data_IF_000537621435
#
_entry.id   IF_000537621435
#
_cell.length_a   1.000
_cell.length_b   1.000
_cell.length_c   1.000
_cell.angle_alpha   90.00
_cell.angle_beta   90.00
_cell.angle_gamma   90.00
#
_symmetry.space_group_name_H-M   'P 1'
#
loop_
_entity.id
_entity.type
_entity.pdbx_description
1 polymer ?
#
# COMPACT_ATOMS: atom_id res chain seq x y z
N UNK A 1 -5.51 6.63 -24.15
CA UNK A 1 -6.78 5.45 -24.46
C UNK A 1 -7.28 5.15 -22.59
N UNK A 2 -8.64 5.12 -22.72
CA UNK A 2 -9.41 4.68 -21.83
C UNK A 2 -9.23 3.48 -21.27
N UNK A 3 -8.88 2.52 -22.36
CA UNK A 3 -8.97 1.34 -22.15
C UNK A 3 -7.52 0.98 -21.13
N UNK A 4 -6.50 1.49 -21.48
CA UNK A 4 -5.20 1.26 -21.12
C UNK A 4 -5.24 2.34 -19.25
N UNK A 5 -5.70 2.93 -19.38
CA UNK A 5 -5.75 3.94 -18.01
C UNK A 5 -6.53 2.70 -17.00
N UNK A 6 -7.45 1.40 -17.07
CA UNK A 6 -8.90 1.01 -16.43
C UNK A 6 -8.12 0.08 -16.23
N UNK A 7 -6.98 -0.73 -17.27
CA UNK A 7 -6.44 -2.20 -17.25
C UNK A 7 -5.00 -1.63 -15.71
N UNK A 8 -4.26 -0.44 -15.84
CA UNK A 8 -3.27 -0.26 -15.12
C UNK A 8 -3.99 -0.36 -13.91
N UNK A 9 -5.07 0.46 -13.63
CA UNK A 9 -5.36 0.31 -11.92
C UNK A 9 -5.34 -1.15 -11.62
N UNK A 10 -6.04 -2.23 -12.43
CA UNK A 10 -6.22 -3.49 -11.70
C UNK A 10 -4.82 -3.93 -11.51
N UNK A 11 -4.09 -3.91 -12.32
CA UNK A 11 -2.64 -4.65 -12.81
C UNK A 11 -1.61 -4.05 -11.54
N UNK A 12 -2.03 -2.42 -10.64
CA UNK A 12 -1.18 -2.19 -9.77
C UNK A 12 -1.84 -3.16 -8.31
N UNK A 13 -3.03 -3.44 -8.08
CA UNK A 13 -3.47 -4.73 -7.29
C UNK A 13 -2.90 -6.45 -7.98
N UNK A 14 -2.82 -6.83 -8.90
CA UNK A 14 -2.74 -8.08 -9.02
C UNK A 14 -1.38 -8.59 -9.41
N UNK A 15 -0.11 -7.47 -9.60
CA UNK A 15 0.75 -7.62 -9.98
C UNK A 15 2.32 -7.57 -9.07
N UNK A 16 1.82 -7.73 -8.14
CA UNK A 16 2.95 -8.00 -6.77
C UNK A 16 3.87 -6.61 -7.09
N UNK A 17 3.32 -4.85 -7.63
CA UNK A 17 3.77 -4.34 -7.78
C UNK A 17 4.24 -3.74 -6.42
N UNK A 18 4.92 -3.12 -6.51
CA UNK A 18 5.70 -1.68 -5.38
C UNK A 18 5.08 -0.31 -5.59
N UNK A 19 4.36 0.39 -5.24
CA UNK A 19 3.70 1.26 -5.54
C UNK A 19 3.77 2.46 -4.00
N UNK A 20 3.43 3.87 -4.63
CA UNK A 20 3.85 4.79 -3.72
C UNK A 20 2.26 5.45 -3.63
N UNK A 21 2.20 5.23 -1.95
CA UNK A 21 0.70 5.44 -1.95
C UNK A 21 0.45 6.49 -0.49
N UNK A 22 -0.40 7.25 -0.11
CA UNK A 22 -0.41 8.03 0.49
C UNK A 22 -1.54 8.04 1.81
N UNK A 23 -1.52 7.57 3.23
CA UNK A 23 -1.62 7.23 4.29
C UNK A 23 -3.44 8.04 4.33
N UNK A 24 -4.68 7.40 4.35
CA UNK A 24 -5.81 8.19 4.25
C UNK A 24 -6.34 8.01 6.12
N UNK A 25 -6.01 6.89 6.66
CA UNK A 25 -6.55 6.60 8.00
C UNK A 25 -6.36 5.23 8.22
N UNK A 26 -6.93 4.67 9.10
CA UNK A 26 -7.00 3.76 9.74
C UNK A 26 -7.87 2.31 9.85
N UNK A 27 -7.48 1.02 9.89
CA UNK A 27 -9.09 0.03 9.94
C UNK A 27 -8.94 -0.51 11.31
N UNK A 28 -10.10 -0.69 12.03
CA UNK A 28 -9.97 -1.10 13.49
C UNK A 28 -10.87 -2.41 13.09
N UNK A 29 -10.56 -3.58 13.28
CA UNK A 29 -11.62 -4.68 13.23
C UNK A 29 -11.37 -5.87 14.15
N UNK A 30 -12.12 -5.64 15.53
CA UNK A 30 -12.41 -6.25 16.38
C UNK A 30 -12.83 -7.66 16.88
N UNK A 31 -13.05 -8.08 15.25
CA UNK A 31 -13.51 -9.87 14.72
C UNK A 31 -12.37 -9.66 13.48
N UNK A 32 -11.66 -10.72 13.90
CA UNK A 32 -10.68 -10.68 12.65
C UNK A 32 -9.78 -12.07 12.88
N UNK A 33 -9.34 -12.49 11.65
CA UNK A 33 -8.06 -13.83 11.91
C UNK A 33 -7.10 -13.57 13.08
N UNK A 34 -6.43 -14.33 13.75
CA UNK A 34 -5.74 -13.85 14.99
C UNK A 34 -4.44 -14.06 14.26
N UNK A 35 -3.98 -14.03 13.22
CA UNK A 35 -3.13 -13.65 12.61
C UNK A 35 -2.90 -12.56 12.24
N UNK A 36 -3.70 -11.41 12.19
CA UNK A 36 -3.92 -10.11 12.34
C UNK A 36 -3.73 -9.59 13.38
N UNK A 37 -3.96 -10.32 14.14
CA UNK A 37 -3.59 -9.70 16.05
C UNK A 37 -2.60 -8.90 15.73
N UNK A 38 -2.31 -7.96 16.45
CA UNK A 38 -1.14 -6.56 16.83
C UNK A 38 -1.01 -6.11 15.65
N UNK A 39 -1.43 -6.48 14.49
CA UNK A 39 -1.41 -5.71 12.92
C UNK A 39 -2.00 -4.28 13.03
N UNK A 40 -1.18 -3.55 12.43
CA UNK A 40 -1.68 -2.06 12.28
C UNK A 40 -2.36 -1.99 11.21
N UNK A 41 -3.69 -1.86 10.73
CA UNK A 41 -3.98 -1.93 9.14
C UNK A 41 -4.26 -0.15 8.75
N UNK A 42 -3.93 0.61 7.93
CA UNK A 42 -4.11 1.58 7.44
C UNK A 42 -4.75 1.03 5.93
N UNK A 43 -5.46 2.76 5.77
CA UNK A 43 -6.57 2.72 4.79
C UNK A 43 -5.20 3.73 3.68
N UNK A 44 -4.66 3.05 2.14
CA UNK A 44 -3.62 3.68 1.56
C UNK A 44 -4.16 3.95 0.46
N UNK A 45 -4.35 5.13 -0.40
CA UNK A 45 -4.68 5.54 -1.55
C UNK A 45 -3.25 5.92 -2.65
N UNK A 46 -3.14 5.04 -3.60
CA UNK A 46 -2.22 5.17 -4.54
C UNK A 46 -1.33 6.49 -5.37
N UNK A 47 -1.05 7.19 -5.33
CA UNK A 47 -0.27 8.61 -5.85
C UNK A 47 0.17 8.47 -6.94
N UNK A 48 0.57 9.35 -7.92
CA UNK A 48 1.30 9.21 -8.93
C UNK A 48 2.63 9.94 -8.25
N UNK A 49 3.75 9.70 -9.17
CA UNK A 49 5.09 10.00 -9.11
C UNK A 49 5.04 11.71 -8.86
N UNK A 50 3.68 12.65 -9.36
CA UNK A 50 4.05 14.24 -8.91
C UNK A 50 3.02 14.07 -7.69
N UNK A 51 2.50 13.21 -6.91
CA UNK A 51 2.18 13.30 -5.54
C UNK A 51 0.93 14.19 -6.12
N UNK A 52 0.24 13.51 -6.99
CA UNK A 52 -1.33 13.88 -7.27
C UNK A 52 -2.33 12.85 -7.05
N UNK A 53 -3.47 12.80 -6.49
CA UNK A 53 -4.33 11.47 -5.99
C UNK A 53 -4.39 11.22 -6.86
N UNK A 54 -4.88 9.42 -6.53
CA UNK A 54 -5.59 8.91 -8.32
C UNK A 54 -6.86 8.15 -7.08
N UNK A 55 -7.25 7.11 -7.77
CA UNK A 55 -8.85 7.13 -7.08
C UNK A 55 -8.67 5.83 -6.30
N UNK A 56 -9.87 5.94 -5.40
CA UNK A 56 -10.01 4.32 -4.41
C UNK A 56 -8.80 4.16 -3.91
N UNK A 57 -8.70 2.61 -2.95
CA UNK A 57 -8.09 2.62 -1.77
C UNK A 57 -7.50 1.49 -1.44
N UNK A 58 -6.75 0.84 -0.46
CA UNK A 58 -5.90 -0.45 -0.26
C UNK A 58 -5.83 -0.49 1.08
N UNK A 59 -6.35 -1.35 1.45
CA UNK A 59 -5.90 -1.75 3.49
C UNK A 59 -5.02 -2.07 3.30
N UNK A 60 -3.78 -1.72 4.06
CA UNK A 60 -2.12 -2.66 4.26
C UNK A 60 -2.11 -2.67 5.40
N UNK A 61 -1.00 -3.73 5.52
CA UNK A 61 -0.54 -3.93 7.06
C UNK A 61 0.66 -2.93 7.20
N UNK A 62 0.80 -1.87 8.44
CA UNK A 62 1.77 -1.19 8.43
C UNK A 62 2.97 -1.87 9.19
N UNK A 63 4.32 -1.50 8.39
CA UNK A 63 5.59 -2.68 9.14
C UNK A 63 6.40 -1.61 9.67
N UNK A 64 6.47 -0.36 9.21
CA UNK A 64 7.58 0.52 9.24
C UNK A 64 7.34 2.09 10.41
N UNK A 65 5.71 1.45 10.82
CA UNK A 65 5.37 2.66 11.78
C UNK A 65 4.81 4.15 11.28
N UNK A 66 4.31 4.33 10.14
CA UNK A 66 4.11 5.36 9.23
C UNK A 66 2.45 6.14 9.90
N UNK A 67 2.67 6.98 9.60
CA UNK A 67 1.61 8.21 10.53
C UNK A 67 0.77 8.84 9.30
N UNK A 68 -0.36 9.68 9.85
CA UNK A 68 -0.99 9.92 8.92
C UNK A 68 -0.46 10.84 7.83
N UNK A 69 -1.16 11.18 6.13
CA UNK A 69 -0.57 11.67 5.20
C UNK A 69 0.70 11.60 4.87
N UNK A 70 1.70 10.49 5.40
CA UNK A 70 2.79 10.46 4.97
C UNK A 70 2.81 9.52 3.53
N UNK A 71 3.64 9.54 2.52
CA UNK A 71 3.86 9.08 1.75
C UNK A 71 4.46 7.62 1.92
N UNK A 72 4.10 6.92 1.48
CA UNK A 72 4.80 5.09 1.99
C UNK A 72 4.82 4.40 0.48
N UNK A 73 6.06 3.10 0.89
CA UNK A 73 6.12 2.57 -0.17
C UNK A 73 5.09 1.07 0.13
N UNK A 74 4.58 0.65 -0.83
CA UNK A 74 3.61 0.01 -0.35
C UNK A 74 4.10 -1.37 -1.46
N UNK A 75 4.00 -2.93 -1.23
CA UNK A 75 4.37 -4.06 -1.97
C UNK A 75 2.91 -4.44 -1.63
N UNK A 76 2.42 -4.99 -3.04
CA UNK A 76 1.11 -5.54 -3.09
C UNK A 76 1.45 -7.13 -3.20
N UNK A 77 0.16 -8.01 -3.95
CA UNK A 77 0.18 -9.43 -3.71
C UNK A 77 1.07 -10.32 -2.98
N UNK A 78 1.76 -11.37 -3.55
CA UNK A 78 2.38 -12.37 -2.36
C UNK A 78 3.59 -11.70 -1.96
N UNK A 79 3.83 -10.83 -2.77
CA UNK A 79 5.33 -10.08 -2.38
C UNK A 79 5.18 -9.42 -0.55
N UNK A 80 4.08 -8.83 -0.25
CA UNK A 80 3.70 -8.55 0.91
C UNK A 80 4.12 -9.01 2.07
N UNK A 81 3.67 -10.80 1.98
CA UNK A 81 3.94 -11.86 2.85
C UNK A 81 5.62 -11.50 2.99
N UNK A 82 6.29 -11.10 2.29
CA UNK A 82 7.86 -11.22 2.51
C UNK A 82 8.95 -10.31 3.21
N UNK A 83 7.63 -9.29 3.22
CA UNK A 83 7.97 -8.37 4.46
C UNK A 83 8.14 -8.60 5.99
N UNK A 84 8.70 -7.84 6.67
CA UNK A 84 9.65 -7.84 8.02
C UNK A 84 7.80 -8.40 8.91
N UNK A 85 7.54 -9.69 9.47
CA UNK A 85 6.97 -9.94 9.99
C UNK A 85 5.41 -10.29 9.56
N UNK A 86 5.75 -10.65 8.28
CA UNK A 86 4.16 -10.98 7.75
C UNK A 86 4.44 -11.71 7.51
N UNK A 87 5.18 -13.25 7.63
CA UNK A 87 4.95 -14.51 7.10
C UNK A 87 3.70 -15.02 7.80
N UNK A 88 3.14 -15.83 6.96
CA UNK A 88 1.75 -16.19 7.18
C UNK A 88 0.83 -15.98 7.25
N UNK A 89 0.98 -14.13 7.41
CA UNK A 89 -0.47 -12.99 7.43
C UNK A 89 -1.27 -13.01 6.35
N UNK A 90 -2.45 -13.49 5.86
CA UNK A 90 -3.39 -13.44 5.09
C UNK A 90 -4.02 -11.95 4.77
N UNK A 91 -2.31 -11.25 4.31
CA UNK A 91 -2.69 -10.20 3.55
C UNK A 91 -2.14 -10.03 1.96
N UNK A 92 -2.26 -9.20 1.74
CA UNK A 92 -1.64 -9.05 0.04
C UNK A 92 -1.16 -7.00 -0.52
N UNK A 93 -0.99 -6.92 0.72
CA UNK A 93 -0.67 -5.35 0.27
C UNK A 93 0.07 -4.91 2.24
N UNK A 94 1.56 -4.60 2.26
CA UNK A 94 1.72 -4.19 3.27
C UNK A 94 2.87 -3.38 3.04
N UNK A 95 2.57 -2.20 3.84
CA UNK A 95 3.64 -0.65 4.06
C UNK A 95 5.15 -1.23 4.44
N UNK A 96 6.01 -0.92 3.28
CA UNK A 96 7.32 -1.36 4.06
C UNK A 96 8.28 -0.06 3.91
N UNK A 97 7.51 1.07 3.80
CA UNK A 97 8.70 2.22 3.97
C UNK A 97 8.51 3.76 4.01
N UNK A 98 8.60 4.91 4.54
CA UNK A 98 7.82 5.80 4.60
C UNK A 98 9.26 6.41 3.76
N UNK A 99 8.67 7.58 2.79
CA UNK A 99 8.91 8.25 1.60
C UNK A 99 9.29 9.96 1.98
N UNK A 100 10.44 10.04 2.00
CA UNK A 100 11.13 11.29 2.59
C UNK A 100 11.08 12.20 1.04
N UNK A 101 11.45 11.56 -0.17
CA UNK A 101 11.47 12.10 -1.33
C UNK A 101 11.64 11.73 -2.34
N UNK A 102 10.89 11.89 -3.14
CA UNK A 102 10.54 10.91 -4.46
C UNK A 102 11.46 12.25 -6.03
N UNK A 103 12.11 11.31 -6.36
CA UNK A 103 13.22 12.52 -7.40
C UNK A 103 12.97 11.85 -9.22
N UNK A 104 11.74 12.75 -9.72
CA UNK A 104 11.87 12.18 -11.04
C UNK A 104 12.58 12.71 -11.87
N UNK A 105 13.07 12.25 -13.13
CA UNK A 105 13.72 12.41 -14.11
C UNK A 105 13.00 13.36 -15.44
N UNK A 106 12.77 14.40 -16.07
CA UNK A 106 12.55 15.27 -16.63
C UNK A 106 12.49 14.51 -18.19
N UNK A 107 13.60 13.57 -18.38
CA UNK A 107 13.50 13.18 -19.48
C UNK A 107 12.52 12.28 -20.64
#
# INVERSE_FOLDING_TARGET
MAASTRVSRLEWIDNRRMIIARILGTVVATQKDERLTGKKLLIVRPINVDGSDTTGYVVAVDTVGAGFHERVLVVAGSSARLAQGMKDVPVDAAIVGVIDTVDVSAA
#
